data_IF_320214802484
#
_entry.id   IF_320214802484
#
_cell.length_a   1.000
_cell.length_b   1.000
_cell.length_c   1.000
_cell.angle_alpha   90.00
_cell.angle_beta   90.00
_cell.angle_gamma   90.00
#
_symmetry.space_group_name_H-M   'P 1'
#
loop_
_entity.id
_entity.type
_entity.pdbx_description
1 polymer ?
#
# COMPACT_ATOMS: atom_id res chain seq x y z
N UNK A 1 -1.81 24.46 45.24
CA UNK A 1 -2.80 25.40 44.34
C UNK A 1 -2.25 25.59 43.72
N UNK A 2 -2.05 25.84 42.56
CA UNK A 2 -1.80 26.47 41.69
C UNK A 2 -2.44 26.31 40.13
N UNK A 3 -3.13 27.08 39.64
CA UNK A 3 -4.18 27.04 38.60
C UNK A 3 -3.37 26.91 37.35
N UNK A 4 -3.84 25.40 36.37
CA UNK A 4 -3.13 25.30 35.51
C UNK A 4 -4.36 26.02 34.25
N UNK A 5 -4.64 27.13 33.71
CA UNK A 5 -4.99 27.77 33.05
C UNK A 5 -4.12 28.54 32.13
N UNK A 6 -3.74 27.92 30.67
CA UNK A 6 -3.34 29.36 29.62
C UNK A 6 -2.29 28.14 28.52
N UNK A 7 -2.88 27.30 27.71
CA UNK A 7 -1.84 26.59 26.98
C UNK A 7 -2.87 27.28 25.74
N UNK A 8 -3.02 27.98 25.17
CA UNK A 8 -3.75 28.63 23.71
C UNK A 8 -2.90 27.55 22.64
N UNK A 9 -4.80 27.46 21.94
CA UNK A 9 -4.65 26.85 21.03
C UNK A 9 -4.10 27.17 19.92
N UNK A 10 -3.23 27.30 19.15
CA UNK A 10 -2.90 27.18 17.79
C UNK A 10 -4.14 26.85 17.08
N UNK A 11 -4.73 27.54 16.76
CA UNK A 11 -5.76 27.72 15.67
C UNK A 11 -4.71 26.96 14.25
N UNK A 12 -5.21 26.29 13.65
CA UNK A 12 -4.65 25.84 11.48
C UNK A 12 -4.82 27.20 11.28
N UNK A 13 -6.32 28.04 11.56
CA UNK A 13 -6.60 29.30 10.52
C UNK A 13 -5.32 30.27 10.44
N UNK A 14 -4.52 30.40 11.15
CA UNK A 14 -3.37 31.40 11.61
C UNK A 14 -2.47 31.47 10.14
N UNK A 15 -2.14 29.83 10.02
CA UNK A 15 -0.95 29.65 9.16
C UNK A 15 -1.21 29.74 8.06
N UNK A 16 -2.68 29.39 7.82
CA UNK A 16 -3.01 29.66 6.38
C UNK A 16 -3.33 31.13 6.16
N UNK A 17 -3.76 31.39 7.08
CA UNK A 17 -3.88 33.48 6.65
C UNK A 17 -2.40 34.07 6.74
N UNK A 18 -1.08 33.31 6.85
CA UNK A 18 0.06 34.15 6.72
C UNK A 18 0.96 33.67 5.12
N UNK A 19 0.22 32.41 4.80
CA UNK A 19 0.34 32.17 3.31
C UNK A 19 -0.32 33.07 2.18
N UNK A 20 -1.36 33.29 3.19
CA UNK A 20 -2.06 34.36 1.85
C UNK A 20 -1.45 35.60 1.38
N UNK A 21 -1.04 36.49 2.84
CA UNK A 21 -0.54 37.77 2.75
C UNK A 21 0.86 38.06 2.04
N UNK A 22 1.22 36.60 1.57
CA UNK A 22 3.01 36.52 0.69
C UNK A 22 2.52 36.58 -0.61
N UNK A 23 1.22 36.30 -0.90
CA UNK A 23 1.15 36.18 -2.13
C UNK A 23 1.27 37.53 -2.64
N UNK A 24 0.71 38.31 -2.04
CA UNK A 24 0.26 39.90 -2.69
C UNK A 24 1.54 40.45 -2.75
N UNK A 25 2.88 40.40 -2.26
CA UNK A 25 4.10 40.75 -1.84
C UNK A 25 4.73 40.78 -2.92
N UNK A 26 4.55 39.44 -3.87
CA UNK A 26 5.42 39.35 -5.36
C UNK A 26 4.29 39.57 -6.17
N UNK A 27 3.63 40.41 -6.49
CA UNK A 27 3.13 40.88 -7.22
C UNK A 27 3.43 42.10 -8.23
N UNK A 28 4.57 42.69 -7.86
CA UNK A 28 4.78 44.14 -7.54
C UNK A 28 6.13 43.98 -8.64
N UNK A 29 6.59 43.48 -9.21
CA UNK A 29 8.06 43.32 -10.01
C UNK A 29 8.36 42.60 -10.90
N UNK A 30 8.05 42.84 -12.27
CA UNK A 30 8.74 42.62 -13.20
C UNK A 30 7.35 42.95 -14.25
N UNK A 31 7.55 43.62 -15.59
CA UNK A 31 7.18 44.34 -16.66
C UNK A 31 6.59 43.09 -17.43
N UNK A 32 5.12 42.19 -17.41
CA UNK A 32 4.99 41.71 -18.61
C UNK A 32 4.88 42.19 -20.33
N UNK A 33 6.24 42.17 -20.41
CA UNK A 33 5.77 42.63 -21.73
C UNK A 33 5.30 41.44 -22.83
N UNK A 34 4.53 42.00 -23.39
CA UNK A 34 3.56 41.30 -24.48
C UNK A 34 4.42 40.56 -25.37
N UNK A 35 4.60 39.17 -25.22
CA UNK A 35 5.11 38.08 -26.28
C UNK A 35 4.15 37.44 -26.99
N UNK A 36 3.17 38.32 -28.02
CA UNK A 36 2.68 37.94 -28.77
C UNK A 36 2.93 38.37 -30.25
N UNK A 37 4.00 38.06 -30.71
CA UNK A 37 4.48 38.19 -32.01
C UNK A 37 5.43 37.12 -32.31
N UNK A 38 5.61 36.20 -32.90
CA UNK A 38 5.89 35.59 -34.12
C UNK A 38 7.55 35.45 -34.35
N UNK A 39 7.98 34.19 -33.53
CA UNK A 39 9.14 33.32 -34.71
C UNK A 39 8.65 32.18 -34.30
N UNK A 40 7.65 31.41 -35.36
CA UNK A 40 8.24 29.76 -35.66
C UNK A 40 9.27 29.57 -35.91
N UNK A 41 10.14 29.87 -34.91
CA UNK A 41 11.48 29.13 -34.49
C UNK A 41 10.89 27.30 -34.97
N UNK A 42 10.87 26.72 -35.83
CA UNK A 42 11.02 25.45 -35.58
C UNK A 42 12.50 24.72 -34.27
N UNK A 43 11.23 24.61 -33.33
CA UNK A 43 12.04 23.87 -32.34
C UNK A 43 12.09 22.29 -33.21
N UNK A 44 13.39 22.13 -33.48
CA UNK A 44 13.88 20.90 -33.82
C UNK A 44 13.50 19.93 -32.63
N UNK A 45 12.24 19.30 -33.64
CA UNK A 45 11.76 18.35 -32.72
C UNK A 45 13.05 16.93 -32.17
N UNK A 46 13.53 17.42 -31.05
CA UNK A 46 14.56 16.32 -30.35
C UNK A 46 14.21 15.10 -30.77
N UNK A 47 14.31 14.19 -31.76
CA UNK A 47 14.36 13.33 -32.31
C UNK A 47 14.77 12.59 -31.24
N UNK A 48 13.89 11.25 -30.53
CA UNK A 48 14.50 10.11 -29.40
C UNK A 48 15.72 9.42 -30.30
N UNK A 49 16.82 9.47 -29.60
CA UNK A 49 18.04 9.13 -29.75
C UNK A 49 17.63 7.60 -30.34
N UNK A 50 18.32 6.70 -31.48
CA UNK A 50 17.75 6.08 -32.39
C UNK A 50 18.86 5.25 -31.53
N UNK A 51 19.04 4.18 -31.85
CA UNK A 51 19.76 2.95 -31.53
C UNK A 51 20.99 2.72 -32.46
N UNK A 52 21.20 3.64 -33.35
CA UNK A 52 22.82 4.02 -33.99
C UNK A 52 23.08 4.89 -33.33
N UNK A 53 22.54 6.25 -32.53
CA UNK A 53 23.29 6.93 -32.29
C UNK A 53 23.45 6.54 -30.79
N UNK A 54 22.71 6.06 -29.93
CA UNK A 54 23.40 4.56 -28.27
C UNK A 54 24.51 4.32 -28.77
N UNK A 55 24.92 3.48 -29.90
CA UNK A 55 25.76 2.32 -30.16
C UNK A 55 26.80 3.64 -30.57
N UNK A 56 26.58 4.37 -31.32
CA UNK A 56 27.86 5.36 -31.45
C UNK A 56 28.28 6.47 -30.27
N UNK A 57 27.34 6.84 -29.40
CA UNK A 57 27.51 6.71 -28.27
C UNK A 57 28.77 6.11 -27.39
N UNK A 58 28.54 5.04 -26.99
CA UNK A 58 29.01 3.43 -26.59
C UNK A 58 29.95 3.68 -26.96
N UNK A 59 30.49 3.94 -28.19
CA UNK A 59 31.50 3.15 -28.61
C UNK A 59 32.84 4.21 -28.45
N UNK A 60 32.21 6.01 -28.74
CA UNK A 60 33.13 7.09 -28.53
C UNK A 60 32.44 7.51 -27.02
N UNK A 61 31.56 8.32 -27.04
CA UNK A 61 31.64 9.38 -25.48
C UNK A 61 31.63 8.33 -24.22
N UNK A 62 30.58 7.06 -24.40
CA UNK A 62 30.98 6.38 -23.40
C UNK A 62 32.50 5.65 -23.26
N UNK A 63 32.72 5.30 -23.60
CA UNK A 63 34.36 3.96 -24.25
C UNK A 63 35.60 5.15 -23.79
N UNK A 64 35.19 6.20 -24.29
CA UNK A 64 36.34 7.41 -23.80
C UNK A 64 36.50 7.68 -22.47
N UNK A 65 34.98 7.79 -21.91
CA UNK A 65 34.92 8.34 -20.31
C UNK A 65 35.03 6.92 -19.57
N UNK A 66 35.72 5.63 -20.08
CA UNK A 66 35.20 4.54 -19.49
C UNK A 66 36.86 3.89 -19.18
N UNK A 67 37.81 4.75 -20.92
CA UNK A 67 39.35 3.97 -20.52
C UNK A 67 40.03 5.08 -19.14
N UNK A 68 39.23 6.35 -18.73
CA UNK A 68 39.64 7.46 -17.83
C UNK A 68 39.12 6.64 -16.10
N UNK A 69 37.89 6.35 -16.53
CA UNK A 69 37.03 5.92 -14.82
C UNK A 69 36.58 4.69 -15.39
N UNK A 70 36.59 3.83 -14.98
CA UNK A 70 36.05 1.83 -14.86
C UNK A 70 34.76 2.19 -14.09
N UNK A 71 33.86 1.82 -14.46
CA UNK A 71 32.38 1.91 -13.54
C UNK A 71 32.65 1.16 -12.11
N UNK A 72 31.85 1.72 -11.23
CA UNK A 72 31.67 1.21 -10.23
C UNK A 72 31.69 -0.13 -9.65
N UNK A 73 31.52 -1.16 -10.46
CA UNK A 73 30.77 -2.36 -10.63
C UNK A 73 31.00 -2.71 -12.03
N UNK A 74 31.13 -3.74 -11.85
CA UNK A 74 30.49 -4.76 -13.62
C UNK A 74 29.44 -5.17 -13.60
N UNK A 75 28.62 -5.43 -12.84
CA UNK A 75 27.27 -5.54 -13.09
C UNK A 75 26.19 -4.68 -12.69
N UNK A 76 25.27 -4.21 -12.84
CA UNK A 76 23.95 -3.57 -12.88
C UNK A 76 23.03 -4.23 -12.63
N UNK A 77 22.14 -4.41 -11.64
CA UNK A 77 20.97 -5.14 -11.77
C UNK A 77 20.17 -5.01 -10.89
N UNK A 78 18.66 -5.39 -10.59
CA UNK A 78 18.04 -4.97 -9.69
C UNK A 78 18.08 -5.98 -8.98
N UNK A 79 17.30 -6.08 -7.55
CA UNK A 79 17.18 -7.07 -6.45
C UNK A 79 16.60 -8.51 -7.37
N UNK A 80 15.76 -8.06 -7.94
CA UNK A 80 15.50 -9.62 -8.91
C UNK A 80 16.76 -10.12 -9.70
N UNK A 81 17.18 -9.52 -9.30
CA UNK A 81 18.56 -9.97 -10.81
C UNK A 81 18.28 -9.72 -11.93
N UNK A 82 17.41 -8.72 -12.71
CA UNK A 82 16.88 -8.24 -13.71
C UNK A 82 18.27 -7.38 -14.49
N UNK A 83 19.42 -7.57 -15.33
CA UNK A 83 19.86 -6.55 -15.78
C UNK A 83 19.31 -5.44 -16.31
N UNK A 84 20.57 -3.76 -15.99
CA UNK A 84 20.40 -2.83 -16.00
C UNK A 84 21.43 -2.26 -16.90
N UNK A 85 20.36 -1.49 -18.08
CA UNK A 85 21.23 -0.91 -19.01
C UNK A 85 22.55 0.41 -18.20
N UNK A 86 22.98 0.75 -19.49
CA UNK A 86 23.87 2.21 -18.74
C UNK A 86 22.91 3.27 -19.30
N UNK A 87 21.87 3.10 -20.08
CA UNK A 87 21.04 4.36 -20.19
C UNK A 87 19.92 4.08 -21.18
N UNK A 88 18.96 4.70 -20.96
CA UNK A 88 17.48 3.72 -21.51
C UNK A 88 16.75 5.36 -22.58
N UNK A 89 16.61 4.86 -23.62
CA UNK A 89 15.74 5.73 -24.42
C UNK A 89 14.69 5.05 -25.07
N UNK A 90 13.96 6.32 -26.28
CA UNK A 90 12.72 5.59 -26.83
C UNK A 90 13.20 4.41 -27.50
N UNK A 91 14.70 4.18 -28.13
CA UNK A 91 14.63 2.40 -29.04
C UNK A 91 14.39 1.67 -27.85
N UNK A 92 14.33 1.63 -26.36
CA UNK A 92 14.12 0.64 -26.36
C UNK A 92 12.67 -0.44 -25.60
N UNK A 93 11.56 1.32 -25.79
CA UNK A 93 10.02 1.26 -25.68
C UNK A 93 9.86 0.10 -27.08
N UNK A 94 8.83 -0.55 -26.51
CA UNK A 94 7.81 -0.68 -27.33
C UNK A 94 7.01 -0.42 -27.54
N UNK A 95 6.60 0.47 -28.75
CA UNK A 95 5.61 1.71 -29.39
C UNK A 95 4.37 0.89 -29.21
N UNK A 96 4.12 -0.47 -29.54
CA UNK A 96 2.96 -1.47 -29.36
C UNK A 96 2.87 -1.26 -28.00
N UNK A 97 3.07 -1.52 -27.10
CA UNK A 97 2.57 -1.53 -25.73
C UNK A 97 1.76 -0.27 -25.23
N UNK A 98 0.43 -0.17 -25.25
CA UNK A 98 0.13 0.65 -24.86
C UNK A 98 -0.35 1.16 -23.49
N UNK A 99 0.41 1.59 -23.07
CA UNK A 99 0.36 1.67 -20.88
C UNK A 99 -1.01 2.20 -20.28
N UNK A 100 -2.11 2.72 -21.64
CA UNK A 100 -2.76 3.53 -21.48
C UNK A 100 -3.43 5.42 -20.67
N UNK A 101 -4.62 5.00 -20.58
CA UNK A 101 -4.78 6.57 -19.39
C UNK A 101 -5.12 6.05 -17.86
N UNK A 102 -4.65 7.13 -17.10
CA UNK A 102 -5.34 7.14 -15.78
C UNK A 102 -6.65 6.92 -15.12
N UNK A 103 -6.77 5.40 -14.39
CA UNK A 103 -8.22 5.17 -14.88
C UNK A 103 -9.33 4.51 -15.80
N UNK A 104 -8.42 4.05 -16.92
CA UNK A 104 -8.49 2.72 -17.96
C UNK A 104 -7.64 2.52 -18.18
N UNK A 105 -7.92 0.68 -18.71
CA UNK A 105 -7.55 -0.34 -19.38
C UNK A 105 -6.42 -0.35 -19.54
N UNK A 106 -5.35 -1.24 -19.17
CA UNK A 106 -5.22 -1.59 -18.54
C UNK A 106 -4.97 -1.22 -16.99
N UNK A 107 -5.15 -0.11 -16.67
CA UNK A 107 -4.77 0.89 -15.51
C UNK A 107 -3.33 0.79 -14.82
N UNK A 108 -2.56 0.45 -15.35
CA UNK A 108 -1.02 0.48 -15.61
C UNK A 108 -0.44 2.19 -15.26
N UNK A 109 -1.40 2.89 -14.89
CA UNK A 109 -0.96 4.46 -14.74
C UNK A 109 -2.18 4.39 -13.61
N UNK A 110 -2.13 3.92 -12.66
CA UNK A 110 -3.83 3.96 -11.70
C UNK A 110 -5.16 3.81 -12.22
N UNK A 111 -5.71 3.36 -10.76
CA UNK A 111 -6.87 2.84 -10.51
C UNK A 111 -7.96 4.03 -11.03
N UNK A 112 -7.85 5.18 -10.15
CA UNK A 112 -9.00 6.21 -10.62
C UNK A 112 -7.92 7.68 -11.53
N UNK A 113 -9.29 8.58 -12.91
CA UNK A 113 -8.45 9.31 -13.55
C UNK A 113 -7.53 9.96 -12.83
N UNK A 114 -8.27 10.62 -11.10
CA UNK A 114 -7.22 11.50 -10.38
C UNK A 114 -6.48 11.29 -9.61
N UNK A 115 -6.50 10.25 -9.21
CA UNK A 115 -5.87 9.49 -8.17
C UNK A 115 -5.30 10.47 -7.06
N UNK A 116 -4.32 11.03 -7.01
CA UNK A 116 -4.18 11.39 -5.34
C UNK A 116 -4.68 12.88 -5.54
N UNK A 117 -4.48 13.54 -6.89
CA UNK A 117 -5.69 14.78 -7.13
C UNK A 117 -6.57 14.92 -6.46
N UNK A 118 -7.85 13.85 -6.42
CA UNK A 118 -8.76 13.99 -5.84
C UNK A 118 -9.00 13.41 -4.16
N UNK A 119 -7.89 12.44 -4.26
CA UNK A 119 -8.18 11.83 -2.70
C UNK A 119 -6.82 11.46 -2.18
N UNK A 120 -5.91 11.57 -1.88
CA UNK A 120 -4.37 10.99 -1.05
C UNK A 120 -4.62 10.04 -0.53
N UNK A 121 -4.22 9.10 -0.91
CA UNK A 121 -3.95 7.80 -0.34
C UNK A 121 -4.28 7.68 1.54
N UNK A 122 -4.67 6.58 1.53
CA UNK A 122 -5.67 6.46 3.48
C UNK A 122 -3.88 5.99 4.37
N UNK A 123 -4.07 6.83 5.27
CA UNK A 123 -2.87 6.69 6.54
C UNK A 123 -3.37 5.59 7.02
N UNK A 124 -3.08 4.34 7.30
CA UNK A 124 -3.44 3.31 7.76
C UNK A 124 -2.13 2.66 8.24
N UNK A 125 -1.61 3.22 9.78
CA UNK A 125 -0.88 2.23 10.33
C UNK A 125 -1.19 1.12 11.21
N UNK A 126 -0.37 0.18 10.97
CA UNK A 126 -0.57 -1.67 11.06
C UNK A 126 -0.12 -1.21 13.05
N UNK A 127 -2.01 -1.73 13.99
CA UNK A 127 -1.48 -1.72 15.55
C UNK A 127 -2.16 -2.84 15.89
N UNK A 128 -1.28 -3.14 17.31
CA UNK A 128 -1.97 -3.95 17.88
C UNK A 128 -0.72 -4.66 19.03
N UNK A 129 -1.30 -4.55 20.13
CA UNK A 129 -0.51 -5.45 21.57
C UNK A 129 -1.64 -5.45 22.97
N UNK A 130 -1.11 -6.21 23.89
CA UNK A 130 -1.78 -6.25 24.98
C UNK A 130 -3.03 -7.07 24.45
N UNK A 131 -3.75 -5.91 25.32
CA UNK A 131 -5.13 -6.07 25.74
C UNK A 131 -6.16 -4.93 24.93
N UNK A 132 -7.19 -5.48 24.74
CA UNK A 132 -8.20 -4.98 23.49
C UNK A 132 -8.03 -3.30 23.79
N UNK A 133 -8.25 -2.73 25.42
CA UNK A 133 -8.06 -1.92 25.78
C UNK A 133 -6.64 -1.34 25.42
N UNK A 134 -5.79 -1.90 25.40
CA UNK A 134 -3.99 -1.19 25.21
C UNK A 134 -4.54 -0.86 23.82
N UNK A 135 -4.86 -1.68 22.95
CA UNK A 135 -5.06 -1.62 21.50
C UNK A 135 -5.93 -0.45 20.96
N UNK A 136 -6.85 -0.15 21.93
CA UNK A 136 -7.88 0.60 21.34
C UNK A 136 -7.60 1.96 22.11
N UNK A 137 -6.82 2.06 23.12
CA UNK A 137 -6.06 3.25 23.44
C UNK A 137 -4.91 3.96 22.08
N UNK A 138 -4.39 3.05 22.00
CA UNK A 138 -3.49 3.15 20.22
C UNK A 138 -4.27 3.49 19.22
N UNK A 139 -5.08 3.18 18.80
CA UNK A 139 -6.20 3.21 17.86
C UNK A 139 -6.65 5.00 17.92
N UNK A 140 -6.95 5.33 19.46
CA UNK A 140 -7.75 6.81 19.43
C UNK A 140 -6.39 7.71 19.34
N UNK A 141 -5.54 7.50 19.89
CA UNK A 141 -3.85 8.02 19.55
C UNK A 141 -3.68 8.53 18.63
N UNK A 142 -4.00 7.19 17.34
CA UNK A 142 -3.45 7.41 15.71
C UNK A 142 -4.25 8.14 15.31
N UNK A 143 -5.51 8.18 15.25
CA UNK A 143 -6.68 8.82 14.88
C UNK A 143 -6.73 10.06 15.60
N UNK A 144 -6.21 10.72 16.77
CA UNK A 144 -6.04 11.83 17.23
C UNK A 144 -4.90 12.87 16.21
N UNK A 145 -3.89 11.73 15.88
CA UNK A 145 -2.92 11.94 14.58
C UNK A 145 -2.69 12.08 13.30
N UNK A 146 -4.07 11.96 13.04
CA UNK A 146 -4.13 12.12 11.59
C UNK A 146 -4.16 11.18 10.71
N UNK A 147 -4.52 9.69 11.32
CA UNK A 147 -4.64 8.41 10.41
C UNK A 147 -5.59 8.94 10.53
N UNK A 148 -6.27 7.98 9.24
CA UNK A 148 -7.24 7.91 8.55
C UNK A 148 -8.36 6.67 8.31
N UNK A 149 -7.54 5.21 8.77
CA UNK A 149 -8.24 4.04 8.48
C UNK A 149 -7.47 3.21 9.87
N UNK A 150 -7.83 2.41 10.10
CA UNK A 150 -7.57 1.59 11.44
C UNK A 150 -7.02 0.44 10.76
N UNK A 151 -5.81 -0.13 10.83
CA UNK A 151 -5.29 -1.91 10.80
C UNK A 151 -5.19 -2.44 11.97
N UNK A 152 -5.17 -3.69 12.55
CA UNK A 152 -5.23 -4.50 13.56
C UNK A 152 -4.47 -5.94 13.44
N UNK A 153 -3.63 -5.75 14.25
CA UNK A 153 -2.36 -7.14 13.95
C UNK A 153 -3.20 -7.46 15.46
N UNK A 154 -3.05 -9.24 15.40
CA UNK A 154 -4.07 -9.87 16.16
C UNK A 154 -2.73 -11.02 17.00
N UNK A 155 -2.96 -11.59 17.79
CA UNK A 155 -1.44 -12.08 18.64
C UNK A 155 -1.44 -13.57 17.92
N UNK A 156 -0.34 -13.98 18.21
CA UNK A 156 0.07 -15.34 17.96
C UNK A 156 -1.21 -16.48 18.14
N UNK A 157 -2.02 -16.71 19.00
CA UNK A 157 -2.92 -17.43 19.97
C UNK A 157 -3.82 -17.09 19.25
N UNK A 158 -4.62 -16.48 19.09
CA UNK A 158 -5.86 -15.21 17.91
C UNK A 158 -5.81 -15.63 16.71
N UNK A 159 -4.38 -16.03 15.99
CA UNK A 159 -3.84 -16.18 14.60
C UNK A 159 -4.36 -17.60 14.43
N UNK A 160 -4.04 -18.40 15.75
CA UNK A 160 -3.89 -19.49 15.62
C UNK A 160 -5.25 -20.40 16.18
N UNK A 161 -6.35 -19.74 16.36
CA UNK A 161 -7.47 -20.11 17.06
C UNK A 161 -7.60 -20.55 18.34
N UNK A 162 -6.47 -20.48 19.38
CA UNK A 162 -6.23 -20.54 20.20
C UNK A 162 -6.57 -19.77 21.55
N UNK A 163 -7.35 -19.75 22.64
CA UNK A 163 -8.14 -18.67 23.49
C UNK A 163 -6.59 -18.55 24.61
N UNK A 164 -6.56 -17.24 25.25
CA UNK A 164 -5.78 -16.85 25.97
C UNK A 164 -5.14 -17.85 27.30
N UNK A 165 -6.05 -18.66 27.82
CA UNK A 165 -6.04 -19.31 28.94
C UNK A 165 -5.41 -20.65 28.10
N UNK A 166 -5.48 -20.87 26.95
CA UNK A 166 -4.92 -22.05 26.57
C UNK A 166 -3.56 -22.11 26.73
N UNK A 167 -2.95 -23.60 27.21
CA UNK A 167 -1.14 -23.37 27.95
C UNK A 167 -0.29 -22.98 26.64
N UNK A 168 -0.73 -23.26 25.57
CA UNK A 168 0.07 -23.08 24.33
C UNK A 168 0.29 -21.94 23.55
N UNK A 169 -0.53 -21.28 24.11
CA UNK A 169 -0.53 -19.61 23.90
C UNK A 169 -0.04 -18.55 25.00
N UNK A 170 -0.02 -19.08 25.76
CA UNK A 170 0.70 -18.35 26.91
C UNK A 170 2.24 -17.41 26.82
N UNK A 171 3.14 -17.93 26.27
CA UNK A 171 4.13 -17.48 26.36
C UNK A 171 4.05 -16.01 25.15
N UNK A 172 3.02 -15.89 24.63
CA UNK A 172 2.52 -15.16 22.73
C UNK A 172 1.67 -14.22 23.59
N UNK A 173 1.06 -14.22 23.83
CA UNK A 173 -0.42 -13.12 24.42
C UNK A 173 0.04 -11.76 24.37
N UNK A 174 -0.79 -11.51 23.45
CA UNK A 174 -0.43 -9.78 23.52
C UNK A 174 1.05 -9.18 23.20
N UNK A 175 1.61 -9.86 22.77
CA UNK A 175 2.84 -9.22 22.19
C UNK A 175 3.14 -8.53 20.50
N UNK A 176 2.91 -9.64 19.89
CA UNK A 176 3.15 -9.27 18.32
C UNK A 176 1.71 -8.75 17.53
N UNK A 177 1.03 -8.89 18.46
CA UNK A 177 -0.66 -7.46 18.70
C UNK A 177 -1.38 -8.31 19.57
N UNK A 178 -3.02 -8.04 19.30
CA UNK A 178 -3.71 -8.24 20.10
C UNK A 178 -4.04 -8.95 20.67
N UNK A 179 -4.31 -9.40 21.91
CA UNK A 179 -5.11 -10.62 22.32
C UNK A 179 -6.78 -10.50 22.00
N UNK A 180 -7.75 -11.41 21.47
CA UNK A 180 -8.85 -11.25 21.37
C UNK A 180 -9.46 -13.33 21.38
N UNK A 181 -10.31 -13.05 22.18
CA UNK A 181 -10.92 -14.87 22.36
C UNK A 181 -11.98 -14.45 22.37
N UNK A 182 -12.85 -13.24 22.29
CA UNK A 182 -14.69 -13.36 22.60
C UNK A 182 -14.81 -12.19 22.07
N UNK A 183 -15.90 -12.07 21.62
CA UNK A 183 -16.62 -10.81 20.97
C UNK A 183 -16.67 -9.46 21.83
N UNK A 184 -16.54 -9.59 23.67
CA UNK A 184 -16.32 -8.70 24.12
C UNK A 184 -15.38 -8.16 24.14
N UNK A 185 -13.75 -8.72 23.54
CA UNK A 185 -13.19 -8.11 23.70
C UNK A 185 -12.73 -7.32 22.33
N UNK A 186 -13.70 -7.43 21.15
CA UNK A 186 -13.78 -6.83 19.82
C UNK A 186 -14.89 -5.72 19.99
N UNK A 187 -15.46 -5.47 21.27
CA UNK A 187 -16.27 -4.85 22.03
C UNK A 187 -15.68 -3.38 22.50
N UNK A 188 -14.59 -4.18 23.46
CA UNK A 188 -13.32 -3.35 24.25
C UNK A 188 -12.55 -2.05 22.63
N UNK A 189 -12.01 -3.90 21.83
CA UNK A 189 -10.91 -3.18 20.81
C UNK A 189 -11.84 -2.00 20.47
N UNK A 190 -12.99 -1.81 19.97
CA UNK A 190 -13.88 -0.95 18.88
C UNK A 190 -14.92 -0.22 19.90
N UNK A 191 -14.31 0.42 21.22
CA UNK A 191 -14.94 1.26 22.20
C UNK A 191 -14.98 2.45 21.45
N UNK A 192 -15.78 3.43 21.53
CA UNK A 192 -15.72 4.82 20.31
C UNK A 192 -15.31 5.25 19.43
N UNK A 193 -15.02 4.22 18.90
CA UNK A 193 -14.82 4.01 17.20
C UNK A 193 -15.97 4.19 16.72
N UNK A 194 -16.01 5.37 15.56
CA UNK A 194 -17.29 5.34 14.90
C UNK A 194 -17.00 4.51 13.12
N UNK A 195 -17.90 3.41 13.65
CA UNK A 195 -17.73 1.96 12.70
C UNK A 195 -18.19 2.91 11.45
N UNK A 196 -19.17 3.54 11.44
CA UNK A 196 -19.23 4.44 9.50
C UNK A 196 -18.57 4.71 9.00
N UNK A 197 -17.69 5.58 10.05
CA UNK A 197 -16.84 6.85 9.26
C UNK A 197 -15.31 5.96 8.78
N UNK A 198 -15.38 5.52 10.01
CA UNK A 198 -13.62 4.44 9.93
C UNK A 198 -13.61 3.37 9.62
N UNK A 199 -12.66 3.33 8.39
CA UNK A 199 -12.49 1.61 7.55
C UNK A 199 -11.48 0.82 8.66
N UNK A 200 -11.73 -0.50 9.00
CA UNK A 200 -10.97 -1.34 10.10
C UNK A 200 -10.29 -2.21 8.80
N UNK A 201 -9.10 -2.73 9.15
CA UNK A 201 -8.71 -3.26 8.60
C UNK A 201 -7.81 -4.79 9.63
N UNK A 202 -8.26 -6.21 9.21
CA UNK A 202 -7.91 -7.15 9.95
C UNK A 202 -6.97 -8.40 9.34
N UNK A 203 -5.72 -8.31 9.88
CA UNK A 203 -4.12 -9.18 9.73
C UNK A 203 -4.69 -10.30 10.28
N UNK A 204 -5.15 -11.42 9.59
CA UNK A 204 -6.46 -12.41 10.40
C UNK A 204 -6.54 -12.92 9.59
N UNK A 205 -5.61 -14.77 9.29
CA UNK A 205 -6.24 -15.73 7.96
C UNK A 205 -6.95 -16.56 8.46
N UNK A 206 -6.16 -17.40 9.23
CA UNK A 206 -7.29 -18.91 9.23
C UNK A 206 -8.64 -18.60 10.19
N UNK A 207 -8.78 -18.16 11.01
CA UNK A 207 -9.81 -17.46 11.99
C UNK A 207 -10.42 -16.41 11.58
N UNK A 208 -10.49 -15.84 10.32
CA UNK A 208 -10.73 -14.62 9.66
C UNK A 208 -12.21 -14.25 9.61
N UNK A 209 -12.68 -15.73 9.60
CA UNK A 209 -14.19 -15.99 9.44
C UNK A 209 -15.18 -15.84 10.64
N UNK A 210 -14.03 -16.28 11.92
CA UNK A 210 -14.89 -15.81 13.30
C UNK A 210 -14.94 -14.17 13.67
N UNK A 211 -14.00 -13.18 12.95
CA UNK A 211 -13.52 -12.37 13.37
C UNK A 211 -14.07 -11.41 12.71
N UNK A 212 -14.72 -11.79 11.35
CA UNK A 212 -15.63 -11.23 10.88
C UNK A 212 -16.98 -11.14 11.41
N UNK A 213 -17.60 -12.49 11.81
CA UNK A 213 -18.60 -12.11 12.60
C UNK A 213 -18.68 -10.98 13.83
N UNK A 214 -17.50 -11.92 14.57
CA UNK A 214 -17.23 -10.78 15.58
C UNK A 214 -17.59 -9.30 15.54
N UNK A 215 -16.99 -9.10 14.46
CA UNK A 215 -16.84 -7.19 13.87
C UNK A 215 -18.48 -6.87 13.43
N UNK A 216 -18.95 -7.80 12.74
CA UNK A 216 -20.63 -7.61 12.07
C UNK A 216 -21.57 -7.62 13.61
N UNK A 217 -21.33 -8.32 14.72
CA UNK A 217 -21.89 -8.19 15.93
C UNK A 217 -21.69 -6.30 16.63
N UNK A 218 -20.31 -6.54 16.91
CA UNK A 218 -19.99 -5.30 17.21
C UNK A 218 -20.47 -4.18 16.74
N UNK A 219 -20.58 -3.83 15.50
CA UNK A 219 -21.06 -2.61 14.51
C UNK A 219 -22.86 -2.50 14.74
N UNK A 220 -23.20 -3.93 14.47
CA UNK A 220 -24.80 -3.39 15.18
C UNK A 220 -24.99 -3.03 16.39
N UNK A 221 -24.34 -3.73 17.48
CA UNK A 221 -24.78 -3.04 18.92
C UNK A 221 -24.01 -1.57 18.84
N UNK A 222 -23.64 -1.11 17.98
CA UNK A 222 -22.94 0.41 17.90
C UNK A 222 -23.98 1.07 16.62
N UNK A 223 -25.34 -0.06 16.27
CA UNK A 223 -26.40 0.72 15.41
C UNK A 223 -25.64 1.05 14.17
N UNK A 224 -24.59 -0.06 13.71
CA UNK A 224 -23.98 0.30 12.24
C UNK A 224 -24.40 -0.76 11.69
N UNK A 225 -25.41 -0.52 9.98
CA UNK A 225 -25.49 -1.88 9.48
C UNK A 225 -24.53 -2.43 8.63
N UNK A 226 -24.52 -3.87 8.90
CA UNK A 226 -23.34 -4.45 7.70
C UNK A 226 -23.23 -3.94 6.77
N UNK A 227 -24.34 -3.48 5.46
CA UNK A 227 -24.45 -2.47 4.78
C UNK A 227 -23.31 -1.42 4.72
N UNK A 228 -23.30 -0.67 5.75
CA UNK A 228 -22.68 0.54 6.07
C UNK A 228 -21.48 0.36 5.96
N UNK A 229 -21.00 -0.85 7.05
CA UNK A 229 -19.57 -1.40 7.38
C UNK A 229 -18.57 -1.20 6.04
N UNK A 230 -17.43 -0.81 6.58
CA UNK A 230 -16.36 -0.33 5.18
C UNK A 230 -14.94 -0.90 5.98
N UNK A 231 -14.54 -2.12 5.41
CA UNK A 231 -12.78 -2.25 5.59
C UNK A 231 -12.69 -3.70 4.70
N UNK A 232 -11.63 -4.31 5.48
CA UNK A 232 -10.58 -5.44 4.84
C UNK A 232 -10.35 -6.10 6.03
N UNK A 233 -10.95 -7.59 5.41
CA UNK A 233 -10.00 -8.61 6.58
C UNK A 233 -9.06 -9.40 4.71
N UNK A 234 -7.57 -9.56 5.99
CA UNK A 234 -6.75 -10.50 5.22
C UNK A 234 -7.13 -11.61 4.44
N UNK A 235 -7.84 -12.41 5.81
CA UNK A 235 -8.17 -13.65 4.93
C UNK A 235 -7.44 -14.24 3.53
N UNK A 236 -6.22 -14.05 3.74
CA UNK A 236 -5.44 -14.98 2.51
C UNK A 236 -5.22 -16.06 3.18
N UNK A 237 -5.26 -17.33 3.24
CA UNK A 237 -4.82 -18.51 3.51
C UNK A 237 -3.70 -19.49 3.10
N UNK A 238 -3.51 -18.63 1.66
CA UNK A 238 -2.33 -19.49 0.55
C UNK A 238 -1.02 -18.80 1.14
N UNK A 239 -0.78 -18.08 1.62
CA UNK A 239 0.32 -17.41 1.83
C UNK A 239 0.73 -17.97 2.89
N UNK A 240 -0.01 -18.32 4.15
CA UNK A 240 0.51 -18.90 5.31
C UNK A 240 1.07 -20.36 5.37
N UNK A 241 0.70 -20.96 3.99
CA UNK A 241 1.53 -22.24 3.74
C UNK A 241 2.98 -21.76 2.65
N UNK A 242 3.50 -20.70 2.20
CA UNK A 242 4.13 -20.16 1.57
C UNK A 242 5.00 -19.39 2.64
N UNK A 243 4.95 -18.97 3.25
CA UNK A 243 5.63 -17.78 3.93
C UNK A 243 5.16 -17.58 5.24
N UNK A 244 4.25 -17.66 6.21
CA UNK A 244 3.81 -17.24 7.41
C UNK A 244 3.81 -18.51 8.40
N UNK A 245 3.26 -19.67 8.19
CA UNK A 245 3.13 -20.37 8.63
C UNK A 245 1.71 -20.90 9.97
N UNK A 246 1.13 -19.22 10.04
CA UNK A 246 -0.46 -19.67 10.52
C UNK A 246 -1.59 -19.74 10.10
N UNK A 247 -1.51 -21.41 10.11
CA UNK A 247 -2.44 -22.07 9.47
C UNK A 247 -3.38 -22.99 10.47
N UNK A 248 -4.55 -23.11 10.65
CA UNK A 248 -5.68 -24.28 11.77
C UNK A 248 -5.39 -25.65 10.56
N UNK A 249 -6.42 -25.52 9.10
CA UNK A 249 -6.76 -26.30 8.77
C UNK A 249 -5.70 -26.83 7.20
N UNK A 250 -5.81 -27.79 6.93
CA UNK A 250 -5.28 -27.93 5.63
C UNK A 250 -5.89 -27.30 4.26
N UNK A 251 -4.91 -27.27 3.28
CA UNK A 251 -5.11 -26.14 2.16
C UNK A 251 -6.56 -26.19 1.42
N UNK A 252 -7.14 -27.48 1.46
CA UNK A 252 -8.26 -27.47 0.80
C UNK A 252 -9.86 -27.20 1.51
N UNK A 253 -9.99 -27.61 2.64
CA UNK A 253 -11.12 -26.79 3.72
C UNK A 253 -10.53 -25.36 3.97
N UNK A 254 -9.53 -24.70 4.32
CA UNK A 254 -9.09 -23.54 4.13
C UNK A 254 -9.40 -22.44 3.45
N UNK A 255 -9.25 -23.01 1.97
CA UNK A 255 -9.62 -22.39 0.64
C UNK A 255 -11.02 -22.07 0.79
N UNK A 256 -11.75 -22.95 1.04
CA UNK A 256 -13.43 -23.46 0.85
C UNK A 256 -13.84 -21.97 1.93
N UNK A 257 -13.42 -22.40 3.72
CA UNK A 257 -13.83 -20.92 4.32
C UNK A 257 -13.25 -19.88 3.84
N UNK A 258 -12.52 -19.27 3.17
CA UNK A 258 -12.30 -18.06 2.39
C UNK A 258 -13.38 -17.70 1.55
N UNK A 259 -13.55 -18.44 0.51
CA UNK A 259 -14.55 -18.20 -0.29
C UNK A 259 -15.99 -18.34 0.06
N UNK A 260 -16.17 -19.30 1.43
CA UNK A 260 -17.72 -18.96 2.26
C UNK A 260 -17.86 -17.76 2.58
N UNK A 261 -16.05 -16.81 3.35
CA UNK A 261 -16.41 -15.42 3.55
C UNK A 261 -16.42 -14.95 2.29
N UNK A 262 -16.00 -14.63 1.12
CA UNK A 262 -16.09 -13.63 -0.31
C UNK A 262 -17.65 -14.00 -0.71
N UNK A 263 -18.23 -15.25 -0.60
CA UNK A 263 -19.89 -15.41 -0.87
C UNK A 263 -20.59 -14.23 -0.10
N UNK A 264 -20.19 -14.66 1.31
CA UNK A 264 -21.17 -14.00 2.60
C UNK A 264 -20.95 -12.48 2.06
N UNK A 265 -19.95 -11.90 2.42
CA UNK A 265 -19.60 -10.48 1.94
C UNK A 265 -20.28 -9.93 0.66
N UNK A 266 -20.17 -10.69 -0.36
CA UNK A 266 -20.37 -10.26 -1.61
C UNK A 266 -22.20 -10.50 -1.33
N UNK A 267 -22.68 -11.16 -0.43
CA UNK A 267 -24.05 -10.66 -0.57
C UNK A 267 -24.84 -10.07 0.46
N UNK A 268 -24.17 -9.85 1.70
CA UNK A 268 -24.55 -9.43 2.62
C UNK A 268 -23.95 -7.70 3.37
N UNK A 269 -22.42 -7.79 3.24
CA UNK A 269 -21.47 -6.34 3.03
C UNK A 269 -20.93 -6.07 1.90
N UNK A 270 -21.36 -5.34 0.89
CA UNK A 270 -21.32 -4.82 -0.19
C UNK A 270 -20.03 -3.82 -0.43
N UNK A 271 -19.64 -2.90 0.75
CA UNK A 271 -18.53 -2.23 1.15
C UNK A 271 -17.58 -2.98 1.90
N UNK A 272 -17.41 -4.15 2.31
CA UNK A 272 -15.98 -4.70 2.67
C UNK A 272 -15.15 -5.93 1.81
N UNK A 273 -14.46 -5.88 2.09
CA UNK A 273 -13.28 -6.51 1.59
C UNK A 273 -13.19 -8.26 1.91
N UNK A 274 -13.65 -8.78 1.70
CA UNK A 274 -13.59 -10.39 2.18
C UNK A 274 -12.05 -10.71 2.32
N UNK A 275 -11.16 -10.17 1.37
CA UNK A 275 -9.91 -10.54 1.13
C UNK A 275 -9.25 -9.57 0.99
N UNK A 276 -8.12 -9.77 1.35
CA UNK A 276 -6.45 -9.18 0.77
C UNK A 276 -5.49 -9.74 0.71
N UNK A 277 -5.58 -10.12 -0.07
CA UNK A 277 -4.08 -10.95 -1.00
C UNK A 277 -2.72 -10.53 -0.96
N UNK A 278 -2.03 -11.11 0.08
CA UNK A 278 -0.58 -10.94 0.90
C UNK A 278 0.41 -11.08 0.02
N UNK A 279 0.91 -10.12 -0.58
CA UNK A 279 2.59 -10.33 -1.36
C UNK A 279 3.44 -10.02 -0.05
N UNK A 280 3.04 -9.33 1.02
CA UNK A 280 4.03 -8.88 2.04
C UNK A 280 4.65 -9.45 2.35
N UNK A 281 4.38 -10.50 3.55
CA UNK A 281 4.60 -11.63 3.63
C UNK A 281 5.43 -12.47 2.93
N UNK A 282 5.14 -13.10 1.80
CA UNK A 282 6.12 -13.32 0.98
C UNK A 282 7.23 -12.62 0.62
N UNK A 283 7.25 -11.50 0.32
CA UNK A 283 8.75 -10.76 0.19
C UNK A 283 9.60 -10.01 1.25
N UNK A 284 9.01 -10.06 2.62
CA UNK A 284 9.75 -10.55 3.84
C UNK A 284 10.49 -11.50 4.37
N UNK A 285 9.59 -12.83 3.66
CA UNK A 285 10.29 -13.97 3.92
C UNK A 285 11.66 -14.36 2.72
N UNK A 286 11.51 -13.24 2.02
CA UNK A 286 12.57 -13.12 0.94
C UNK A 286 13.01 -13.73 -0.33
N UNK A 287 11.80 -13.63 -1.08
CA UNK A 287 11.47 -13.55 -2.03
C UNK A 287 11.76 -12.20 -3.16
N UNK A 288 11.81 -12.40 -4.22
CA UNK A 288 12.54 -11.03 -5.24
C UNK A 288 11.19 -10.37 -5.45
N UNK A 289 10.93 -9.45 -5.84
CA UNK A 289 10.10 -8.18 -6.62
C UNK A 289 8.81 -9.29 -7.37
N UNK A 290 9.49 -9.75 -8.44
CA UNK A 290 8.98 -10.98 -9.44
C UNK A 290 8.17 -11.67 -8.87
N UNK A 291 9.06 -12.77 -8.08
CA UNK A 291 8.20 -13.92 -7.42
C UNK A 291 7.16 -13.25 -6.27
N UNK A 292 7.10 -11.98 -5.49
CA UNK A 292 5.84 -11.82 -4.30
C UNK A 292 5.29 -11.84 -5.68
N UNK A 293 5.18 -10.48 -6.90
CA UNK A 293 4.05 -10.81 -7.61
C UNK A 293 3.44 -11.62 -8.42
N UNK A 294 4.26 -12.52 -8.87
CA UNK A 294 3.73 -13.84 -9.30
C UNK A 294 2.93 -14.81 -8.69
N UNK A 295 3.25 -14.68 -7.04
CA UNK A 295 2.81 -15.81 -6.33
C UNK A 295 1.48 -15.12 -5.74
N UNK A 296 1.41 -13.91 -5.82
CA UNK A 296 0.47 -12.92 -5.27
C UNK A 296 -0.94 -13.30 -5.91
N UNK A 297 -0.47 -12.75 -7.39
CA UNK A 297 -1.86 -13.01 -7.92
C UNK A 297 -1.57 -14.65 -8.41
N UNK A 298 -0.96 -15.61 -8.69
CA UNK A 298 -1.81 -16.49 -8.74
C UNK A 298 -2.55 -17.16 -7.58
N UNK A 299 -2.44 -16.89 -6.48
CA UNK A 299 -3.24 -17.01 -5.18
C UNK A 299 -4.75 -16.09 -5.12
N UNK A 300 -4.49 -15.17 -5.72
CA UNK A 300 -6.21 -14.37 -5.69
C UNK A 300 -6.59 -14.87 -7.47
N UNK A 301 -6.16 -15.60 -8.14
CA UNK A 301 -6.35 -15.91 -9.36
C UNK A 301 -7.35 -17.58 -9.07
N UNK A 302 -6.55 -17.92 -7.63
CA UNK A 302 -6.73 -19.80 -7.29
C UNK A 302 -8.59 -19.06 -6.72
N UNK A 303 -8.23 -17.93 -5.74
CA UNK A 303 -9.62 -17.73 -4.66
C UNK A 303 -10.79 -17.36 -6.04
N UNK A 304 -10.52 -16.23 -6.73
CA UNK A 304 -11.62 -16.12 -7.84
C UNK A 304 -12.06 -17.10 -8.64
N UNK A 305 -11.26 -17.75 -8.95
CA UNK A 305 -11.71 -19.07 -9.57
C UNK A 305 -12.57 -20.23 -8.97
N UNK A 306 -12.09 -20.52 -7.91
CA UNK A 306 -13.14 -21.08 -6.62
C UNK A 306 -13.88 -20.91 -6.34
N UNK A 307 -14.29 -19.18 -6.04
CA UNK A 307 -15.52 -18.78 -6.68
C UNK A 307 -16.49 -19.03 -7.47
N UNK A 308 -16.00 -18.67 -8.84
CA UNK A 308 -16.42 -19.07 -9.77
C UNK A 308 -16.91 -20.55 -9.91
N UNK A 309 -15.82 -21.05 -9.86
CA UNK A 309 -16.67 -23.11 -9.86
C UNK A 309 -17.68 -23.30 -8.58
N UNK A 310 -18.02 -22.39 -7.92
CA UNK A 310 -18.80 -22.36 -6.98
C UNK A 310 -20.33 -21.65 -7.31
N UNK A 311 -20.33 -20.99 -8.34
CA UNK A 311 -21.23 -20.40 -8.86
C UNK A 311 -21.41 -18.93 -8.88
N UNK A 312 -20.71 -18.67 -7.96
CA UNK A 312 -20.30 -16.71 -8.04
C UNK A 312 -20.16 -16.28 -9.19
N UNK A 313 -20.23 -15.32 -9.70
CA UNK A 313 -19.79 -14.35 -10.90
C UNK A 313 -18.87 -13.71 -10.52
N UNK A 314 -17.76 -13.83 -11.26
CA UNK A 314 -16.84 -12.94 -11.10
C UNK A 314 -17.18 -11.80 -10.43
N UNK A 315 -17.56 -11.01 -11.47
CA UNK A 315 -17.97 -9.55 -11.32
C UNK A 315 -18.92 -9.66 -9.72
N UNK A 316 -18.94 -10.15 -9.67
CA UNK A 316 -19.45 -10.17 -7.62
C UNK A 316 -18.62 -10.21 -6.42
N UNK A 317 -17.24 -11.41 -7.20
CA UNK A 317 -16.19 -10.94 -5.77
C UNK A 317 -15.46 -10.57 -5.79
N UNK A 318 -14.86 -10.32 -7.45
CA UNK A 318 -13.41 -9.73 -7.94
C UNK A 318 -13.04 -8.31 -7.86
N UNK A 319 -14.41 -7.44 -7.57
CA UNK A 319 -14.27 -6.13 -7.08
C UNK A 319 -13.91 -5.97 -6.09
N UNK A 320 -14.29 -6.91 -5.09
CA UNK A 320 -14.04 -6.83 -3.46
C UNK A 320 -12.29 -7.57 -3.24
N UNK A 321 -12.09 -8.07 -3.74
CA UNK A 321 -10.42 -8.63 -3.95
C UNK A 321 -9.38 -7.34 -4.10
N UNK A 322 -9.25 -7.12 -2.66
CA UNK A 322 -7.45 -6.40 -2.59
C UNK A 322 -6.24 -6.71 -2.54
N UNK A 323 -5.46 -6.32 -2.26
CA UNK A 323 -3.91 -6.70 -1.95
C UNK A 323 -3.03 -6.02 -1.31
N UNK A 324 -2.22 -6.52 -1.02
CA UNK A 324 -1.10 -6.11 0.19
C UNK A 324 0.08 -6.31 -0.11
N UNK A 325 1.17 -5.11 -0.40
CA UNK A 325 2.20 -5.40 -1.45
C UNK A 325 3.18 -4.58 -0.09
N UNK A 326 5.14 -5.41 -0.43
CA UNK A 326 5.77 -5.20 0.32
C UNK A 326 6.24 -3.91 -0.41
N UNK A 327 6.85 -3.03 -0.20
CA UNK A 327 7.74 -1.65 -0.90
C UNK A 327 9.21 -2.04 0.28
N UNK A 328 10.02 -2.65 -1.18
CA UNK A 328 11.83 -2.99 -0.96
C UNK A 328 12.65 -1.41 -1.06
N UNK A 329 13.63 -1.42 -0.88
CA UNK A 329 14.46 -0.57 -1.13
C UNK A 329 15.19 -0.24 -2.65
N UNK A 330 14.71 -0.93 -4.03
CA UNK A 330 15.08 -1.07 -4.79
C UNK A 330 13.75 -0.03 -5.73
N UNK A 331 13.95 0.90 -5.65
CA UNK A 331 13.26 2.40 -5.79
C UNK A 331 12.17 2.10 -6.70
N UNK A 332 12.47 1.95 -8.07
CA UNK A 332 12.17 1.99 -9.15
C UNK A 332 11.71 0.41 -9.46
N UNK A 333 12.29 -0.67 -9.35
CA UNK A 333 12.24 -1.85 -9.43
C UNK A 333 10.01 -1.84 -8.54
N UNK A 334 10.68 -1.16 -7.24
CA UNK A 334 9.19 -1.38 -6.39
C UNK A 334 7.57 -0.49 -7.11
N UNK A 335 8.48 0.49 -7.55
CA UNK A 335 7.11 1.58 -8.41
C UNK A 335 6.49 0.42 -9.69
N UNK A 336 7.20 -0.01 -10.64
CA UNK A 336 7.37 -0.82 -11.78
C UNK A 336 6.72 -2.18 -11.15
N UNK A 337 6.88 -2.81 -9.80
CA UNK A 337 6.04 -3.79 -9.27
C UNK A 337 4.47 -3.64 -9.22
N UNK A 338 4.17 -2.02 -8.30
CA UNK A 338 2.84 -1.90 -8.87
C UNK A 338 1.76 -1.67 -9.90
N UNK A 339 2.91 -0.88 -10.67
CA UNK A 339 2.34 -0.80 -12.72
C UNK A 339 2.04 -1.96 -12.55
N UNK A 340 3.03 -2.73 -13.07
CA UNK A 340 2.93 -4.32 -13.75
C UNK A 340 1.71 -4.88 -12.71
N UNK A 341 1.37 -5.06 -11.50
CA UNK A 341 0.48 -5.41 -10.77
C UNK A 341 -0.77 -5.26 -11.31
N UNK A 342 -1.38 -3.98 -11.01
CA UNK A 342 -2.40 -3.65 -11.66
C UNK A 342 -2.65 -4.08 -13.38
N UNK A 343 -1.66 -4.11 -14.03
CA UNK A 343 -1.80 -4.46 -15.69
C UNK A 343 -2.30 -6.27 -15.79
N UNK A 344 -1.12 -6.63 -14.76
CA UNK A 344 -1.36 -7.92 -15.05
C UNK A 344 -3.00 -8.82 -14.38
N UNK A 345 -3.24 -7.56 -13.35
CA UNK A 345 -4.68 -7.89 -12.62
C UNK A 345 -5.78 -7.92 -13.68
N UNK A 346 -5.63 -6.60 -14.39
CA UNK A 346 -6.53 -6.58 -15.59
C UNK A 346 -6.71 -7.08 -16.50
N UNK A 347 -5.37 -7.88 -17.30
CA UNK A 347 -5.74 -8.83 -17.77
C UNK A 347 -6.35 -10.19 -17.31
N UNK A 348 -5.83 -10.37 -16.25
CA UNK A 348 -6.18 -11.40 -15.45
C UNK A 348 -7.48 -11.68 -15.27
N UNK A 349 -7.89 -10.85 -14.93
CA UNK A 349 -9.44 -10.89 -14.48
C UNK A 349 -10.41 -11.07 -15.72
N UNK A 350 -9.60 -9.70 -16.94
CA UNK A 350 -10.68 -9.48 -17.95
C UNK A 350 -10.71 -11.03 -19.29
N UNK A 351 -9.73 -11.12 -19.02
CA UNK A 351 -9.05 -12.29 -20.49
C UNK A 351 -8.71 -13.53 -20.25
N UNK A 352 -8.92 -14.14 -18.66
CA UNK A 352 -8.36 -15.61 -18.31
C UNK A 352 -9.59 -15.72 -17.64
N UNK A 353 -10.47 -14.91 -16.62
CA UNK A 353 -11.42 -15.37 -15.57
C UNK A 353 -12.91 -14.95 -16.54
N UNK A 354 -12.79 -13.98 -17.57
CA UNK A 354 -13.22 -13.40 -18.22
C UNK A 354 -14.99 -12.87 -17.20
N UNK A 355 -14.52 -11.42 -16.54
CA UNK A 355 -15.62 -10.57 -15.73
C UNK A 355 -15.36 -9.19 -16.89
N UNK A 356 -16.75 -9.17 -16.49
CA UNK A 356 -17.24 -7.93 -17.89
C UNK A 356 -17.29 -6.75 -16.86
N UNK A 357 -17.59 -6.22 -15.82
CA UNK A 357 -17.52 -5.09 -14.86
C UNK A 357 -16.05 -4.46 -15.03
N UNK A 358 -15.45 -3.41 -15.31
CA UNK A 358 -14.33 -2.61 -15.11
C UNK A 358 -14.03 -2.59 -13.80
N UNK A 359 -14.94 -2.69 -13.20
CA UNK A 359 -14.48 -2.17 -11.74
C UNK A 359 -14.03 -3.79 -11.32
N UNK A 360 -14.10 -5.11 -11.98
CA UNK A 360 -13.55 -6.27 -11.38
C UNK A 360 -11.79 -6.40 -12.06
N UNK A 361 -11.34 -5.71 -12.81
CA UNK A 361 -10.00 -4.95 -13.41
C UNK A 361 -9.67 -4.61 -12.80
N UNK A 362 -10.16 -3.71 -11.93
CA UNK A 362 -9.23 -2.65 -10.60
C UNK A 362 -8.53 -3.01 -10.10
N UNK A 363 -7.72 -3.30 -9.52
CA UNK A 363 -6.58 -3.61 -8.33
C UNK A 363 -6.43 -2.53 -7.18
N UNK A 364 -7.07 -2.78 -5.85
CA UNK A 364 -6.86 -2.37 -4.89
C UNK A 364 -5.88 -2.62 -4.20
N UNK A 365 -5.05 -1.12 -3.44
CA UNK A 365 -4.19 -1.95 -3.00
C UNK A 365 -3.55 -1.54 -1.58
N UNK A 366 -3.08 -1.96 -0.34
CA UNK A 366 -2.44 -1.22 0.50
C UNK A 366 -0.99 -1.79 0.70
N UNK A 367 -0.12 -0.76 0.54
CA UNK A 367 1.39 -0.96 0.45
C UNK A 367 2.00 -0.68 2.07
N UNK A 368 3.27 -1.65 2.79
CA UNK A 368 3.88 -1.50 3.83
C UNK A 368 5.21 -1.27 3.36
N UNK A 369 5.93 -0.30 3.98
CA UNK A 369 7.57 -0.33 3.72
C UNK A 369 8.26 -1.63 4.11
N UNK A 370 9.52 -1.85 3.75
CA UNK A 370 9.88 -3.65 4.22
C UNK A 370 10.46 -3.19 5.28
N UNK A 371 9.92 -4.27 6.01
CA UNK A 371 10.43 -4.17 7.44
C UNK A 371 11.73 -5.14 7.67
N UNK A 372 12.14 -6.31 6.53
CA UNK A 372 13.32 -6.88 6.23
C UNK A 372 14.87 -5.97 6.18
N UNK A 373 14.00 -4.91 5.66
CA UNK A 373 15.01 -4.18 5.20
C UNK A 373 15.31 -2.91 6.09
N UNK A 374 15.07 -2.94 7.60
CA UNK A 374 15.44 -2.25 8.33
C UNK A 374 16.45 -2.74 9.81
N UNK A 375 17.47 -1.92 10.18
CA UNK A 375 18.27 -2.53 11.15
C UNK A 375 17.95 -2.07 12.40
N UNK A 376 18.17 -3.17 13.26
CA UNK A 376 18.67 -2.43 15.11
C UNK A 376 19.60 -1.14 15.07
N UNK A 377 20.61 -1.67 14.30
CA UNK A 377 22.12 -0.65 14.57
C UNK A 377 21.51 0.34 13.93
N UNK A 378 21.78 1.57 14.44
CA UNK A 378 21.35 3.02 13.98
C UNK A 378 19.88 3.12 13.65
N UNK A 379 19.37 3.39 14.39
CA UNK A 379 18.01 3.19 13.57
C UNK A 379 17.46 4.31 13.55
N UNK A 380 17.65 5.20 13.57
CA UNK A 380 17.56 6.69 13.35
C UNK A 380 17.42 6.56 11.54
N UNK A 381 18.84 5.79 10.79
CA UNK A 381 18.79 5.64 9.43
C UNK A 381 17.24 5.21 9.31
N UNK A 382 16.68 4.17 9.36
CA UNK A 382 15.10 3.63 9.60
C UNK A 382 14.28 4.62 8.96
N UNK A 383 14.02 5.90 9.10
CA UNK A 383 13.36 6.63 8.85
C UNK A 383 13.76 7.42 7.33
N UNK A 384 14.69 7.72 6.90
CA UNK A 384 14.81 7.33 6.03
C UNK A 384 14.90 6.55 4.78
N UNK A 385 15.17 5.47 5.09
CA UNK A 385 14.25 3.95 4.51
C UNK A 385 13.49 4.27 4.06
N UNK A 386 12.61 4.20 4.99
CA UNK A 386 11.06 4.30 4.82
C UNK A 386 10.71 5.27 4.59
N UNK A 387 11.00 6.61 4.55
CA UNK A 387 10.60 7.60 3.49
C UNK A 387 11.09 7.14 2.22
N UNK A 388 11.42 6.54 1.50
CA UNK A 388 12.16 6.41 0.10
C UNK A 388 11.31 5.31 0.10
N UNK A 389 11.07 4.45 0.23
CA UNK A 389 10.21 3.14 -0.02
C UNK A 389 8.68 3.99 -0.04
N UNK A 390 8.36 4.61 1.24
CA UNK A 390 7.34 4.94 1.22
C UNK A 390 6.68 5.95 0.09
N UNK A 391 7.94 6.79 -0.53
CA UNK A 391 7.47 7.10 -1.98
C UNK A 391 7.36 6.73 -3.01
N UNK A 392 8.01 5.71 -3.19
CA UNK A 392 7.88 4.29 -4.14
C UNK A 392 6.68 4.24 -4.11
N UNK A 393 6.10 3.44 -3.12
CA UNK A 393 4.45 3.46 -2.89
C UNK A 393 3.75 4.59 -3.20
N UNK A 394 3.59 5.39 -3.17
CA UNK A 394 3.25 6.73 -3.55
C UNK A 394 3.42 7.36 -4.93
N UNK A 395 4.37 6.92 -5.43
CA UNK A 395 4.92 6.85 -7.03
C UNK A 395 3.92 5.55 -8.03
N UNK A 396 4.14 4.75 -7.18
CA UNK A 396 3.44 3.58 -7.90
C UNK A 396 2.18 3.22 -7.82
N UNK A 397 1.57 3.83 -6.92
CA UNK A 397 -0.40 4.69 -7.08
C UNK A 397 -0.83 3.10 -5.70
N UNK A 398 -0.21 3.24 -5.03
CA UNK A 398 -0.96 2.79 -3.90
C UNK A 398 -2.41 3.47 -3.24
N UNK A 399 -3.45 2.85 -2.92
CA UNK A 399 -5.08 3.58 -1.71
C UNK A 399 -4.55 3.32 -0.98
N UNK A 400 -3.81 2.62 0.23
CA UNK A 400 -3.54 2.99 1.31
C UNK A 400 -1.82 2.61 1.59
N UNK A 401 -1.17 3.19 2.82
CA UNK A 401 0.22 3.15 3.21
C UNK A 401 0.27 2.73 4.65
N UNK A 402 0.75 1.95 4.97
CA UNK A 402 1.82 1.70 6.01
C UNK A 402 3.16 1.90 6.24
N UNK A 403 3.99 2.85 6.94
CA UNK A 403 5.61 3.35 7.09
C UNK A 403 5.64 2.61 8.69
N UNK A 404 6.72 1.61 7.98
CA UNK A 404 7.19 1.08 9.32
C UNK A 404 8.08 2.06 10.65
N UNK A 405 7.66 2.28 11.60
CA UNK A 405 8.66 2.68 12.61
C UNK A 405 9.86 2.66 12.23
N UNK A 406 10.68 3.39 12.84
CA UNK A 406 12.32 3.32 12.86
C UNK A 406 12.86 2.41 13.79
N UNK A 407 12.06 1.85 14.77
CA UNK A 407 12.15 0.60 16.28
C UNK A 407 11.83 -0.53 15.45
N UNK A 408 11.39 -0.85 14.39
CA UNK A 408 10.75 -2.12 13.89
C UNK A 408 11.57 -3.52 14.13
N UNK A 409 12.82 -3.13 13.50
CA UNK A 409 13.78 -4.27 14.07
C UNK A 409 14.36 -4.70 15.04
N UNK A 410 13.37 -4.38 16.10
CA UNK A 410 13.62 -4.55 17.87
C UNK A 410 12.96 -4.45 18.61
N UNK A 411 11.68 -4.01 18.37
CA UNK A 411 10.02 -4.22 19.44
C UNK A 411 9.20 -3.45 18.46
N UNK A 412 8.05 -3.08 19.01
CA UNK A 412 6.73 -2.96 19.01
C UNK A 412 6.55 -1.14 19.03
N UNK A 413 6.19 -0.56 18.02
CA UNK A 413 6.58 1.00 17.75
C UNK A 413 6.24 1.40 19.38
N UNK A 414 6.84 2.15 19.58
CA UNK A 414 7.18 3.12 20.74
C UNK A 414 6.08 4.11 20.07
N UNK A 415 5.70 5.31 20.82
CA UNK A 415 4.75 6.82 20.73
C UNK A 415 5.58 7.46 19.97
N UNK A 416 7.05 8.03 20.07
CA UNK A 416 7.65 8.80 19.43
C UNK A 416 8.22 8.46 18.05
N UNK A 417 8.19 6.88 18.03
CA UNK A 417 8.66 6.40 17.03
C UNK A 417 7.23 5.94 16.10
N UNK A 418 6.54 5.26 15.83
CA UNK A 418 5.17 5.92 15.65
C UNK A 418 4.34 7.17 14.90
N UNK A 419 4.32 8.22 15.65
CA UNK A 419 4.57 9.25 15.07
C UNK A 419 5.41 9.95 14.53
N UNK A 420 6.42 9.31 14.19
CA UNK A 420 7.57 10.27 13.25
C UNK A 420 7.00 9.09 11.99
N UNK A 421 6.81 7.85 11.97
CA UNK A 421 6.10 7.09 11.09
C UNK A 421 4.81 7.64 9.89
N UNK A 422 3.80 8.06 10.84
CA UNK A 422 2.87 9.13 10.25
C UNK A 422 3.10 10.46 10.06
N UNK A 423 4.22 10.64 10.41
CA UNK A 423 4.31 12.31 10.24
C UNK A 423 5.58 11.89 8.76
N UNK A 424 6.23 10.97 8.58
CA UNK A 424 6.34 10.60 7.19
C UNK A 424 5.96 10.61 5.97
N UNK A 425 4.59 10.02 6.00
CA UNK A 425 3.01 10.03 4.78
C UNK A 425 3.04 11.65 4.88
N UNK A 426 2.93 12.33 5.94
CA UNK A 426 1.79 13.90 5.48
C UNK A 426 3.16 14.58 5.32
N UNK A 427 4.35 14.32 5.46
CA UNK A 427 5.34 15.21 4.53
C UNK A 427 5.75 14.88 2.91
N UNK A 428 5.29 13.84 3.06
CA UNK A 428 5.03 13.24 1.25
C UNK A 428 4.14 13.73 0.50
N UNK A 429 2.88 13.96 1.64
CA UNK A 429 1.24 14.47 0.92
C UNK A 429 1.22 15.61 0.64
N UNK A 430 1.78 16.16 1.89
CA UNK A 430 1.30 17.55 2.07
C UNK A 430 3.07 18.98 1.54
N UNK A 431 3.92 18.79 1.41
CA UNK A 431 5.15 19.33 1.18
C UNK A 431 5.74 18.74 -0.20
N UNK A 432 6.14 17.28 0.15
CA UNK A 432 6.71 17.22 -1.81
C UNK A 432 6.06 17.24 -2.77
N UNK A 433 4.43 17.59 -3.21
CA UNK A 433 3.43 17.92 -4.18
C UNK A 433 4.26 16.85 -4.71
N UNK A 434 4.44 15.23 -4.46
CA UNK A 434 4.35 14.27 -5.40
C UNK A 434 2.64 13.56 -5.85
N UNK A 435 1.93 14.05 -5.03
CA UNK A 435 0.43 14.09 -5.49
C UNK A 435 -0.31 15.37 -6.54
N UNK A 436 0.28 15.86 -6.76
CA UNK A 436 -0.34 16.88 -7.56
C UNK A 436 -0.27 17.11 -9.19
N UNK A 437 0.10 15.74 -9.40
CA UNK A 437 0.36 15.07 -11.25
C UNK A 437 -0.26 13.70 -10.75
N UNK A 438 -1.07 13.42 -11.83
CA UNK A 438 -1.25 11.73 -11.78
C UNK A 438 -0.14 11.22 -12.62
N UNK A 439 0.83 10.13 -11.86
CA UNK A 439 1.42 9.34 -12.89
C UNK A 439 2.56 9.93 -13.28
N UNK A 440 3.43 11.01 -12.20
CA UNK A 440 4.53 11.86 -12.87
C UNK A 440 5.70 11.15 -13.40
N UNK A 441 5.89 9.65 -13.38
CA UNK A 441 6.91 8.73 -14.15
C UNK A 441 6.51 8.51 -15.19
N UNK A 442 5.36 8.41 -16.01
CA UNK A 442 5.00 7.93 -17.41
C UNK A 442 6.23 8.38 -18.34
N UNK A 443 6.33 9.08 -18.40
CA UNK A 443 7.46 9.57 -19.48
C UNK A 443 9.03 9.00 -19.72
N UNK A 444 8.98 8.33 -18.53
CA UNK A 444 10.43 7.61 -17.95
C UNK A 444 10.60 6.63 -18.85
N UNK A 445 11.78 6.75 -19.63
CA UNK A 445 11.89 5.14 -20.57
C UNK A 445 12.36 4.00 -19.78
N UNK A 446 12.96 4.34 -18.50
CA UNK A 446 13.20 3.20 -17.70
C UNK A 446 12.44 2.32 -16.94
N UNK A 447 11.05 3.29 -16.87
CA UNK A 447 10.05 2.85 -15.88
C UNK A 447 9.17 2.79 -17.22
#
# INVERSE_FOLDING_TARGET
MGSIRDIRFFQVGEAARIAIRNRDRYQGMLPVTDVNETKKNKVASTAAATSSEVDNWRSTTLATSLERLPTRQQKFETLSGLPIEDIYTAADVDSTKVIGLPGEYPYTRGVHPTMFRARPWTIRQVAGFGTAEDTNGRYKYLLDHGETGLSTDFDLPTLLGYDSDHPIGLPEIGKIGVAVDTVDDVRLLMADIPLDQVSTSYTINASAFVLIGMYEVVAKDQGVSKEQITGTCQNDILKEYTAQNEYIYPPAPAVRLVVDTMEYAAKMMPRYNAISVSGYHIREAGSTAVQELAFTLGAAHCYVTEAVKRGLSADSVAPRVSFFWDIHNDFFEEICKLRAARRLWARMMREWVGAKDPKSWMMRAHSQTAGVSLTAQQPDNNVARVALQALAAVLGGTQSLHTNSKDEAFQIPSEGAIKIAVRTQQILELESRVADVVDPLAGSYYV
#
